data_IF_609992019618
#
_entry.id   IF_609992019618
#
_cell.length_a   1.000
_cell.length_b   1.000
_cell.length_c   1.000
_cell.angle_alpha   90.00
_cell.angle_beta   90.00
_cell.angle_gamma   90.00
#
_symmetry.space_group_name_H-M   'P 1'
#
loop_
_entity.id
_entity.type
_entity.pdbx_description
1 polymer ?
#
# COMPACT_ATOMS: atom_id res chain seq x y z
N UNK A 1 15.49 -23.95 -20.92
CA UNK A 1 14.93 -22.51 -21.66
C UNK A 1 16.40 -22.10 -22.72
N UNK A 2 16.25 -21.73 -23.18
CA UNK A 2 16.83 -21.13 -24.70
C UNK A 2 16.78 -19.28 -24.78
N UNK A 3 17.71 -19.43 -24.68
CA UNK A 3 18.14 -17.18 -25.10
C UNK A 3 17.45 -16.97 -26.24
N UNK A 4 16.61 -16.13 -26.50
CA UNK A 4 15.78 -15.40 -27.64
C UNK A 4 16.71 -14.47 -27.98
N UNK A 5 17.91 -14.38 -29.10
CA UNK A 5 18.35 -13.69 -29.80
C UNK A 5 17.60 -12.60 -30.72
N UNK A 6 16.36 -12.42 -31.47
CA UNK A 6 15.78 -12.30 -32.10
C UNK A 6 14.69 -10.49 -31.84
N UNK A 7 15.79 -9.31 -31.74
CA UNK A 7 15.25 -8.36 -31.29
C UNK A 7 14.12 -8.07 -31.06
N UNK A 8 13.21 -8.10 -31.91
CA UNK A 8 11.92 -7.85 -32.06
C UNK A 8 10.85 -8.95 -31.29
N UNK A 9 11.12 -10.35 -31.54
CA UNK A 9 10.39 -11.36 -30.55
C UNK A 9 11.07 -11.41 -29.38
N UNK A 10 12.23 -10.96 -28.65
CA UNK A 10 13.00 -10.63 -27.38
C UNK A 10 11.91 -9.70 -27.27
N UNK A 11 11.20 -8.43 -27.11
CA UNK A 11 10.89 -7.20 -26.36
C UNK A 11 9.20 -8.02 -26.45
N UNK A 12 8.44 -8.38 -27.69
CA UNK A 12 7.23 -8.65 -27.28
C UNK A 12 6.85 -10.00 -26.30
N UNK A 13 8.37 -10.97 -26.15
CA UNK A 13 8.27 -11.89 -24.77
C UNK A 13 8.38 -11.31 -24.00
N UNK A 14 9.07 -9.86 -24.07
CA UNK A 14 9.55 -9.19 -22.06
C UNK A 14 8.44 -9.07 -21.85
N UNK A 15 7.36 -8.02 -22.55
CA UNK A 15 6.34 -7.56 -22.85
C UNK A 15 4.53 -8.64 -22.06
N UNK A 16 4.85 -9.94 -22.12
CA UNK A 16 3.99 -10.55 -22.23
C UNK A 16 4.50 -11.32 -21.14
N UNK A 17 5.27 -12.00 -20.80
CA UNK A 17 6.21 -12.38 -19.29
C UNK A 17 6.05 -11.83 -18.55
N UNK A 18 6.57 -10.26 -18.33
CA UNK A 18 6.24 -9.33 -17.63
C UNK A 18 4.83 -9.51 -17.27
N UNK A 19 3.71 -9.02 -17.88
CA UNK A 19 2.85 -9.10 -17.43
C UNK A 19 1.83 -10.25 -16.59
N UNK A 20 2.14 -11.42 -17.63
CA UNK A 20 1.91 -12.72 -16.75
C UNK A 20 2.73 -12.66 -15.42
N UNK A 21 4.10 -12.64 -15.14
CA UNK A 21 4.39 -12.81 -13.93
C UNK A 21 3.65 -11.94 -13.03
N UNK A 22 3.68 -10.41 -13.31
CA UNK A 22 2.63 -9.62 -12.48
C UNK A 22 1.34 -9.83 -11.85
N UNK A 23 0.70 -10.29 -12.87
CA UNK A 23 -0.69 -10.92 -12.59
C UNK A 23 -0.85 -12.43 -11.65
N UNK A 24 0.45 -12.91 -11.71
CA UNK A 24 0.40 -13.90 -10.68
C UNK A 24 1.24 -13.63 -9.57
N UNK A 25 1.87 -12.85 -9.01
CA UNK A 25 2.68 -11.62 -8.23
C UNK A 25 1.13 -11.16 -7.21
N UNK A 26 0.31 -10.70 -7.96
CA UNK A 26 -1.07 -9.77 -7.40
C UNK A 26 -2.04 -11.42 -7.06
N UNK A 27 -1.97 -12.42 -7.84
CA UNK A 27 -2.67 -13.43 -7.19
C UNK A 27 -2.04 -14.03 -6.08
N UNK A 28 -0.86 -13.98 -5.75
CA UNK A 28 -0.18 -14.15 -4.50
C UNK A 28 -0.46 -13.02 -3.28
N UNK A 29 -0.54 -12.17 -3.55
CA UNK A 29 -0.76 -10.53 -2.86
C UNK A 29 -2.08 -11.16 -2.01
N UNK A 30 -3.15 -11.62 -2.72
CA UNK A 30 -4.77 -12.41 -2.00
C UNK A 30 -4.30 -13.02 -0.41
N UNK A 31 -3.14 -13.82 -0.32
CA UNK A 31 -2.71 -14.15 0.78
C UNK A 31 -2.36 -14.26 1.81
N UNK A 32 -3.31 -14.04 3.26
CA UNK A 32 -2.87 -13.19 4.56
C UNK A 32 -1.71 -13.49 4.70
N UNK A 33 -0.94 -12.20 5.01
CA UNK A 33 0.89 -12.32 5.29
C UNK A 33 1.93 -12.49 4.41
N UNK A 34 1.09 -12.62 3.30
CA UNK A 34 1.75 -12.62 1.82
C UNK A 34 2.75 -11.30 1.17
N UNK A 35 4.04 -11.04 1.61
CA UNK A 35 4.82 -10.21 1.03
C UNK A 35 5.52 -10.60 -0.15
N UNK A 36 4.91 -9.55 -1.30
CA UNK A 36 5.73 -9.98 -2.87
C UNK A 36 6.71 -8.92 -2.92
N UNK A 37 8.01 -9.08 -3.65
CA UNK A 37 8.99 -8.38 -4.18
C UNK A 37 9.15 -8.83 -5.39
N UNK A 38 9.28 -8.04 -6.93
CA UNK A 38 9.48 -8.36 -8.22
C UNK A 38 10.37 -7.18 -8.87
N UNK A 39 11.35 -7.56 -9.38
CA UNK A 39 12.12 -6.53 -10.58
C UNK A 39 12.36 -7.10 -11.49
N UNK A 40 12.30 -6.59 -12.38
CA UNK A 40 12.46 -6.75 -13.85
C UNK A 40 13.55 -5.71 -14.54
N UNK A 41 14.40 -5.98 -15.71
CA UNK A 41 15.40 -4.73 -16.51
C UNK A 41 14.50 -5.15 -17.92
N UNK A 42 14.12 -4.53 -18.67
CA UNK A 42 13.37 -4.12 -19.62
C UNK A 42 14.86 -4.78 -20.84
N UNK A 43 14.87 -5.32 -22.24
CA UNK A 43 16.08 -5.52 -23.13
C UNK A 43 17.20 -3.95 -23.14
N UNK A 44 16.12 -2.80 -22.78
CA UNK A 44 16.52 -1.67 -23.20
C UNK A 44 16.98 -1.09 -21.94
N UNK A 45 16.96 -2.19 -20.97
CA UNK A 45 17.91 -1.74 -19.61
C UNK A 45 16.59 -0.94 -18.63
N UNK A 46 15.46 -0.56 -19.38
CA UNK A 46 14.46 -0.10 -18.17
C UNK A 46 13.95 -0.62 -17.03
N UNK A 47 13.84 -0.17 -15.74
CA UNK A 47 13.12 -0.87 -14.96
C UNK A 47 12.00 -1.23 -14.67
N UNK A 48 11.36 -2.06 -14.28
CA UNK A 48 10.10 -2.70 -13.92
C UNK A 48 9.97 -3.10 -12.10
N UNK A 49 8.68 -2.62 -11.79
CA UNK A 49 8.90 -3.44 -9.94
C UNK A 49 7.46 -3.37 -9.84
N UNK A 50 6.98 -4.46 -9.24
CA UNK A 50 5.60 -4.68 -8.47
C UNK A 50 6.29 -5.41 -6.80
N UNK A 51 5.16 -4.85 -5.90
CA UNK A 51 6.02 -5.17 -4.66
C UNK A 51 4.42 -4.86 -3.55
N UNK A 52 4.35 -5.95 -2.78
CA UNK A 52 3.23 -5.96 -1.71
C UNK A 52 3.81 -6.14 0.16
N UNK A 53 3.28 -5.74 1.19
CA UNK A 53 2.43 -4.34 1.01
C UNK A 53 2.51 -3.03 -0.21
N UNK A 54 4.04 -2.53 0.59
CA UNK A 54 4.73 -1.54 -0.76
C UNK A 54 6.23 -2.13 -0.92
N UNK A 55 7.11 -1.12 -1.91
CA UNK A 55 7.81 -1.12 -2.41
C UNK A 55 9.30 -1.11 -1.46
N UNK A 56 9.59 -0.16 -0.25
CA UNK A 56 10.39 -0.12 0.78
C UNK A 56 9.99 -0.87 1.91
N UNK A 57 9.05 -1.27 2.51
CA UNK A 57 8.84 -2.68 3.18
C UNK A 57 9.26 -4.07 2.70
N UNK A 58 9.33 -3.99 1.53
CA UNK A 58 10.14 -5.22 1.33
C UNK A 58 11.36 -5.23 0.76
N UNK A 59 11.70 -3.75 0.40
CA UNK A 59 13.15 -4.14 0.14
C UNK A 59 13.95 -3.88 1.88
N UNK A 60 13.38 -3.19 2.66
CA UNK A 60 13.91 -3.08 4.17
C UNK A 60 14.39 -4.11 4.30
N UNK A 61 13.16 -5.19 4.35
CA UNK A 61 12.87 -6.88 5.15
C UNK A 61 13.94 -7.60 4.59
N UNK A 62 14.19 -7.15 2.90
CA UNK A 62 14.95 -8.03 2.02
C UNK A 62 16.68 -7.44 2.80
N UNK A 63 16.70 -6.53 2.90
CA UNK A 63 18.20 -6.03 3.64
C UNK A 63 18.67 -6.05 5.21
N UNK A 64 17.50 -5.72 5.72
CA UNK A 64 17.75 -6.23 6.77
C UNK A 64 17.75 -7.34 8.10
N UNK A 65 17.75 -8.44 6.71
CA UNK A 65 17.64 -9.81 7.16
C UNK A 65 19.14 -10.47 7.53
N UNK A 66 19.84 -10.09 8.49
CA UNK A 66 20.31 -11.03 9.42
C UNK A 66 19.77 -12.95 9.38
N UNK A 67 20.37 -13.69 8.70
CA UNK A 67 19.84 -14.78 8.75
C UNK A 67 18.75 -15.32 9.68
N UNK A 68 18.80 -15.45 11.35
CA UNK A 68 18.63 -16.03 12.09
C UNK A 68 17.31 -15.17 12.77
N UNK A 69 16.41 -14.15 12.66
CA UNK A 69 15.61 -13.47 13.17
C UNK A 69 14.18 -12.97 12.44
N UNK A 70 13.32 -13.17 12.57
CA UNK A 70 11.88 -12.31 11.90
C UNK A 70 11.08 -13.18 11.05
N UNK A 71 10.97 -14.60 11.68
CA UNK A 71 9.83 -14.91 11.06
C UNK A 71 8.36 -14.23 12.25
N UNK A 72 8.80 -13.59 12.67
CA UNK A 72 6.92 -12.35 13.84
C UNK A 72 7.66 -11.72 13.84
N UNK A 73 8.07 -10.96 12.93
CA UNK A 73 8.07 -9.33 13.27
C UNK A 73 7.43 -8.60 11.77
N UNK A 74 5.96 -9.24 11.24
CA UNK A 74 5.19 -8.08 10.62
C UNK A 74 4.37 -7.87 12.14
N UNK A 75 3.77 -6.27 11.78
CA UNK A 75 3.06 -5.48 12.54
C UNK A 75 3.49 -4.23 13.79
N UNK A 76 5.25 -3.85 12.51
CA UNK A 76 5.47 -1.85 13.57
C UNK A 76 5.02 -1.04 12.57
N UNK A 77 5.16 -1.41 11.50
CA UNK A 77 4.39 -0.15 10.44
C UNK A 77 2.93 0.21 10.09
N UNK A 78 2.62 -1.01 10.11
CA UNK A 78 1.10 -1.19 10.05
C UNK A 78 0.47 -0.06 11.03
N UNK A 79 0.56 -0.74 12.36
CA UNK A 79 0.21 0.13 13.86
C UNK A 79 0.02 2.08 14.00
N UNK A 80 1.68 2.16 13.42
CA UNK A 80 1.26 3.72 13.52
C UNK A 80 0.43 4.50 12.36
N UNK A 81 0.53 3.52 11.26
CA UNK A 81 -0.59 4.43 10.35
C UNK A 81 -1.82 4.16 10.84
N UNK A 82 -2.36 3.30 11.53
CA UNK A 82 -3.78 2.94 11.91
C UNK A 82 -4.05 3.47 13.13
N UNK A 83 -2.50 4.05 14.07
CA UNK A 83 -2.95 4.84 15.02
C UNK A 83 -2.91 6.30 15.02
N UNK A 84 -2.52 6.76 13.53
CA UNK A 84 -2.77 7.85 13.33
C UNK A 84 -3.91 8.40 12.63
N UNK A 85 -4.20 7.18 11.63
CA UNK A 85 -5.50 7.38 11.23
C UNK A 85 -7.12 7.31 12.06
N UNK A 86 -6.69 6.58 13.48
CA UNK A 86 -8.02 6.49 14.35
C UNK A 86 -7.21 7.70 14.94
N UNK A 87 -6.25 8.64 15.33
CA UNK A 87 -6.48 10.28 16.24
C UNK A 87 -7.37 10.70 14.87
N UNK A 88 -7.09 10.76 13.80
CA UNK A 88 -7.60 11.37 12.24
C UNK A 88 -9.07 11.67 12.74
N UNK A 89 -9.51 10.21 12.72
CA UNK A 89 -10.85 10.12 13.07
C UNK A 89 -11.80 10.84 14.76
N UNK A 90 -11.12 10.40 15.25
CA UNK A 90 -11.57 10.95 17.20
C UNK A 90 -11.78 12.72 16.84
N UNK A 91 -10.79 13.18 16.12
CA UNK A 91 -10.58 14.73 15.55
C UNK A 91 -11.74 15.24 15.05
N UNK A 92 -12.19 14.42 14.09
CA UNK A 92 -13.54 14.89 13.21
C UNK A 92 -14.49 14.22 14.04
N UNK A 93 -14.98 13.75 14.68
CA UNK A 93 -15.69 12.52 15.38
C UNK A 93 -16.59 14.24 16.77
N UNK A 94 -15.05 14.72 17.19
CA UNK A 94 -15.03 16.33 18.17
C UNK A 94 -15.68 17.57 17.86
N UNK A 95 -15.27 17.22 16.07
CA UNK A 95 -15.86 18.94 15.23
C UNK A 95 -17.31 18.44 15.00
N UNK A 96 -17.68 17.17 14.46
CA UNK A 96 -19.03 17.01 14.52
C UNK A 96 -20.05 17.19 15.87
N UNK A 97 -19.64 16.83 16.90
CA UNK A 97 -20.27 17.16 17.78
C UNK A 97 -20.42 18.66 18.34
N UNK A 98 -19.08 19.17 18.40
CA UNK A 98 -19.31 20.35 18.81
C UNK A 98 -20.31 21.63 17.34
N UNK A 99 -20.54 21.02 16.53
CA UNK A 99 -20.98 21.57 15.55
C UNK A 99 -22.79 21.30 15.55
N UNK A 100 -22.90 20.14 15.86
CA UNK A 100 -24.10 19.34 16.22
C UNK A 100 -24.64 20.75 17.46
N UNK A 101 -24.14 20.66 18.86
CA UNK A 101 -24.34 21.07 19.95
C UNK A 101 -24.13 23.24 19.10
N UNK A 102 -23.91 23.46 18.45
CA UNK A 102 -23.79 24.68 18.12
C UNK A 102 -25.27 25.19 17.37
N UNK A 103 -25.24 23.84 16.50
CA UNK A 103 -26.76 23.73 15.73
C UNK A 103 -28.19 23.56 16.46
N UNK A 104 -27.65 23.12 17.71
CA UNK A 104 -28.70 23.24 18.69
C UNK A 104 -29.02 24.32 19.51
N UNK A 105 -28.27 25.05 19.47
CA UNK A 105 -28.43 26.18 20.15
C UNK A 105 -28.95 27.38 19.35
N UNK A 106 -28.95 27.43 18.03
CA UNK A 106 -29.86 27.93 16.86
C UNK A 106 -31.13 27.30 16.55
N UNK A 107 -32.75 28.10 16.54
CA UNK A 107 -33.90 27.52 16.25
C UNK A 107 -33.61 27.81 14.68
N UNK A 108 -34.48 27.47 14.02
CA UNK A 108 -34.70 27.22 12.75
C UNK A 108 -34.57 28.46 12.40
N UNK A 109 -34.65 29.61 12.51
CA UNK A 109 -34.84 31.33 12.43
C UNK A 109 -33.67 31.72 12.80
N UNK A 110 -32.27 31.06 12.98
CA UNK A 110 -31.17 31.96 13.38
C UNK A 110 -30.92 32.93 14.25
N UNK A 111 -31.89 33.04 15.28
CA UNK A 111 -31.04 34.16 16.50
C UNK A 111 -30.63 32.88 17.36
N UNK A 112 -29.92 33.89 18.57
CA UNK A 112 -29.60 33.06 19.99
C UNK A 112 -30.53 33.62 20.62
N UNK A 113 -31.28 32.92 21.23
CA UNK A 113 -31.89 32.63 22.43
C UNK A 113 -30.65 32.65 23.64
N UNK A 114 -31.23 33.76 24.62
CA UNK A 114 -30.64 34.07 25.93
C UNK A 114 -32.11 34.00 26.74
N UNK A 115 -31.83 33.08 27.74
CA UNK A 115 -32.98 33.32 28.85
C UNK A 115 -32.66 34.49 30.03
#
# INVERSE_FOLDING_TARGET
>A
MKFIQHKGVHINNFSKRKARIFKKASELCTFPGTEVGVIFFSPTGKPYSFAHPNIESVINRFLDQNPSQNYLTTNFGEADDICELNKKYDEVLKQLEAEEEKGKLFGPDGKRTYE
#
